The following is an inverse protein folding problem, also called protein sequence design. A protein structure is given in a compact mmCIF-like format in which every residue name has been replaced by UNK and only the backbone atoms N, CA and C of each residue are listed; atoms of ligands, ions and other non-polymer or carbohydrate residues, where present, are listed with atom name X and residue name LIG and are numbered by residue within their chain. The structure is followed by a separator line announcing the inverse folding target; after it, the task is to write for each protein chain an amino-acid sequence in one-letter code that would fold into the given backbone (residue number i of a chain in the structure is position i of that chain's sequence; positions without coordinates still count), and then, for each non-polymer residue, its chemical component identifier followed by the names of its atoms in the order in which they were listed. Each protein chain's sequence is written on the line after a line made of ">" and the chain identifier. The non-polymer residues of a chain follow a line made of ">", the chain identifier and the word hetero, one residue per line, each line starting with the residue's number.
data_IF_413998218051
#
_entry.id   IF_413998218051
#
_cell.length_a   1.000
_cell.length_b   1.000
_cell.length_c   1.000
_cell.angle_alpha   90.00
_cell.angle_beta   90.00
_cell.angle_gamma   90.00
#
_symmetry.space_group_name_H-M   'P 1'
#
loop_
_entity.id
_entity.type
_entity.pdbx_description
1 polymer ?
#
# COMPACT_ATOMS: atom_id res chain seq x y z
N UNK A 1 -23.56 2.40 -7.63
CA UNK A 1 -23.72 4.14 -8.22
C UNK A 1 -22.92 4.71 -6.52
N UNK A 2 -21.42 5.08 -6.30
CA UNK A 2 -21.11 5.62 -5.28
C UNK A 2 -20.79 7.35 -5.55
N UNK A 3 -21.99 7.89 -5.43
CA UNK A 3 -21.62 9.69 -5.93
C UNK A 3 -19.85 9.78 -5.16
N UNK A 4 -19.73 10.84 -6.34
CA UNK A 4 -18.27 11.22 -6.02
C UNK A 4 -18.71 12.42 -4.48
N UNK A 5 -18.38 12.05 -3.65
CA UNK A 5 -17.71 12.95 -2.83
C UNK A 5 -16.34 12.73 -3.00
N UNK A 6 -15.37 13.83 -2.87
CA UNK A 6 -14.17 13.64 -3.16
C UNK A 6 -13.58 13.31 -1.68
N UNK A 7 -12.80 12.52 -2.11
CA UNK A 7 -12.25 11.37 -0.94
C UNK A 7 -11.16 12.57 0.14
N UNK A 8 -11.63 11.67 1.62
CA UNK A 8 -11.11 12.70 2.51
C UNK A 8 -9.12 13.40 2.24
N UNK A 9 -8.12 11.98 1.33
CA UNK A 9 -7.38 12.73 0.81
C UNK A 9 -7.23 13.07 -0.31
N UNK A 10 -7.99 13.10 -1.68
CA UNK A 10 -8.36 14.31 -2.34
C UNK A 10 -9.04 15.67 -1.49
N UNK A 11 -9.59 15.76 -0.71
CA UNK A 11 -9.54 16.87 0.02
C UNK A 11 -8.19 17.96 1.22
N UNK A 12 -7.58 16.75 1.95
CA UNK A 12 -6.11 16.96 2.61
C UNK A 12 -4.97 17.58 1.06
N UNK A 13 -5.30 16.74 0.07
CA UNK A 13 -4.46 17.49 -0.94
C UNK A 13 -4.91 18.75 -1.67
N UNK A 14 -6.31 19.19 -1.91
CA UNK A 14 -6.46 20.35 -2.56
C UNK A 14 -6.61 21.48 -1.21
N UNK A 15 -6.34 20.80 0.15
CA UNK A 15 -6.39 21.96 1.16
C UNK A 15 -4.93 22.37 0.94
N UNK A 16 -3.79 21.28 0.74
CA UNK A 16 -2.31 21.81 0.62
C UNK A 16 -1.75 21.02 2.03
N UNK A 17 -2.44 19.82 2.62
CA UNK A 17 -1.73 19.46 3.42
C UNK A 17 -0.96 17.99 3.54
N UNK A 18 -1.45 17.68 2.24
CA UNK A 18 -0.41 16.71 1.80
C UNK A 18 0.30 16.80 0.26
N UNK A 19 0.91 16.79 0.09
CA UNK A 19 1.84 17.31 -1.50
C UNK A 19 1.36 15.97 -2.47
N UNK A 20 1.80 15.94 -4.21
CA UNK A 20 1.26 15.18 -4.88
C UNK A 20 2.10 13.93 -4.59
N UNK A 21 2.89 13.72 -4.57
CA UNK A 21 3.74 12.50 -3.96
C UNK A 21 3.14 11.90 -3.16
N UNK A 22 2.67 12.40 -1.91
CA UNK A 22 2.01 11.68 -1.02
C UNK A 22 0.93 11.27 -1.26
N UNK A 23 -0.24 12.05 -2.29
CA UNK A 23 -1.03 11.51 -2.65
C UNK A 23 -1.24 10.58 -3.37
N UNK A 24 0.03 10.29 -4.53
CA UNK A 24 0.39 9.31 -5.17
C UNK A 24 1.11 8.03 -4.27
N UNK A 25 1.63 7.98 -3.24
CA UNK A 25 1.91 7.23 -2.33
C UNK A 25 0.30 6.65 -1.67
N UNK A 26 -0.15 7.03 -1.15
CA UNK A 26 -1.67 6.82 -0.51
C UNK A 26 -2.49 6.00 -1.23
N UNK A 27 -2.55 6.60 -3.02
CA UNK A 27 -3.59 5.78 -3.68
C UNK A 27 -2.88 4.62 -3.82
N UNK A 28 -1.57 4.46 -4.10
CA UNK A 28 -0.89 3.29 -4.50
C UNK A 28 -0.57 2.43 -3.01
N UNK A 29 -0.55 2.70 -2.20
CA UNK A 29 -0.95 1.81 -0.75
C UNK A 29 -2.11 1.89 -0.55
N UNK A 30 -3.34 2.09 -0.98
CA UNK A 30 -4.80 1.74 -0.82
C UNK A 30 -4.63 0.97 -2.02
N UNK A 31 -4.40 0.70 -2.87
CA UNK A 31 -4.43 0.03 -4.33
C UNK A 31 -3.67 -1.32 -4.14
N UNK A 32 -2.60 -1.54 -3.62
CA UNK A 32 -2.16 -2.84 -2.85
C UNK A 32 -2.91 -3.54 -1.80
N UNK A 33 -3.25 -2.55 -0.67
CA UNK A 33 -4.46 -3.53 0.61
C UNK A 33 -5.60 -3.86 -0.26
N UNK A 34 -6.45 -3.39 -0.94
CA UNK A 34 -7.56 -3.79 -1.79
C UNK A 34 -7.42 -5.00 -2.55
N UNK A 35 -6.17 -5.15 -2.99
CA UNK A 35 -6.17 -6.25 -3.88
C UNK A 35 -5.20 -7.52 -2.80
N UNK A 36 -4.88 -7.53 -1.77
CA UNK A 36 -4.22 -8.46 -0.98
C UNK A 36 -5.05 -8.68 -0.13
N UNK A 37 -6.32 -8.31 0.29
CA UNK A 37 -7.94 -8.32 1.22
C UNK A 37 -8.57 -9.25 -0.39
N UNK A 38 -8.43 -8.88 -1.84
CA UNK A 38 -9.40 -9.61 -2.31
C UNK A 38 -8.78 -10.68 -3.01
N UNK A 39 -7.56 -10.38 -2.82
CA UNK A 39 -6.37 -12.31 -3.16
C UNK A 39 -7.04 -12.71 -1.82
N UNK A 40 -6.54 -12.27 -0.41
CA UNK A 40 -7.63 -13.44 0.25
C UNK A 40 -8.55 -14.46 0.26
N UNK A 41 -9.39 -13.37 -0.04
CA UNK A 41 -10.85 -13.23 -0.44
C UNK A 41 -11.04 -13.91 -1.13
N UNK A 42 -10.48 -14.34 -2.64
CA UNK A 42 -10.61 -15.19 -3.70
C UNK A 42 -10.08 -16.67 -2.95
N UNK A 43 -9.13 -16.67 -2.50
CA UNK A 43 -8.14 -17.64 -1.84
C UNK A 43 -9.11 -18.78 -1.15
N UNK A 44 -10.01 -17.89 -0.25
CA UNK A 44 -10.88 -18.28 0.91
C UNK A 44 -12.19 -18.82 -0.11
N UNK A 45 -12.21 -18.58 -1.38
CA UNK A 45 -13.67 -19.10 -1.96
C UNK A 45 -13.03 -20.26 -2.90
N UNK A 46 -11.97 -20.32 -3.61
CA UNK A 46 -10.96 -21.24 -4.39
C UNK A 46 -10.50 -21.90 -3.67
N UNK A 47 -10.53 -21.92 -2.79
CA UNK A 47 -10.31 -23.54 -1.41
C UNK A 47 -11.70 -24.52 -1.63
N UNK A 48 -12.48 -23.73 -2.92
CA UNK A 48 -13.58 -24.73 -3.33
C UNK A 48 -13.77 -24.91 -4.68
N UNK A 49 -12.89 -24.12 -5.39
CA UNK A 49 -12.87 -24.31 -6.80
C UNK A 49 -11.44 -24.04 -7.52
N UNK A 50 -10.78 -25.20 -8.37
CA UNK A 50 -9.24 -25.15 -8.69
C UNK A 50 -9.40 -24.79 -10.36
N UNK A 51 -8.87 -23.95 -10.00
CA UNK A 51 -8.28 -22.79 -11.17
C UNK A 51 -6.47 -23.00 -11.64
N UNK A 52 -7.02 -23.62 -13.04
CA UNK A 52 -6.24 -23.82 -14.08
C UNK A 52 -5.12 -22.59 -14.85
N UNK A 53 -3.64 -23.14 -14.27
CA UNK A 53 -2.75 -21.96 -14.76
C UNK A 53 -2.59 -21.94 -16.23
N UNK A 54 -2.80 -20.63 -16.94
CA UNK A 54 -2.81 -20.37 -18.05
C UNK A 54 -1.66 -19.45 -18.31
N UNK A 55 -0.73 -20.01 -18.99
CA UNK A 55 0.80 -19.19 -19.26
C UNK A 55 0.23 -18.22 -19.76
N UNK A 56 0.53 -16.47 -19.47
CA UNK A 56 0.41 -14.99 -20.71
C UNK A 56 1.85 -14.75 -20.27
N UNK A 57 2.14 -14.21 -21.82
CA UNK A 57 3.17 -13.46 -22.06
C UNK A 57 4.18 -12.01 -21.62
N UNK A 58 4.91 -11.84 -22.06
CA UNK A 58 6.05 -10.94 -21.23
C UNK A 58 5.14 -9.80 -20.32
N UNK A 59 4.55 -9.60 -21.28
CA UNK A 59 3.47 -8.18 -20.64
C UNK A 59 2.45 -8.77 -19.39
N UNK A 60 2.18 -10.05 -19.30
CA UNK A 60 1.86 -9.86 -17.68
C UNK A 60 2.95 -10.39 -16.79
N UNK A 61 3.79 -10.85 -17.24
CA UNK A 61 4.97 -11.03 -16.27
C UNK A 61 5.80 -10.07 -15.83
N UNK A 62 5.68 -8.91 -16.77
CA UNK A 62 6.39 -7.72 -15.95
C UNK A 62 5.36 -6.69 -14.73
N UNK A 63 3.95 -7.07 -15.30
CA UNK A 63 2.67 -6.55 -14.56
C UNK A 63 2.72 -7.00 -13.18
N UNK A 64 2.97 -8.54 -13.11
CA UNK A 64 2.77 -9.67 -12.45
C UNK A 64 3.69 -8.96 -11.44
N UNK A 65 5.34 -9.22 -12.39
CA UNK A 65 6.19 -8.64 -11.34
C UNK A 65 6.31 -7.13 -10.46
N UNK A 66 5.81 -6.33 -11.08
CA UNK A 66 5.45 -4.68 -10.64
C UNK A 66 4.57 -5.31 -9.61
N UNK A 67 3.51 -5.63 -9.16
CA UNK A 67 2.58 -6.44 -8.22
C UNK A 67 3.71 -6.54 -7.26
N UNK A 68 4.02 -8.20 -6.95
CA UNK A 68 5.09 -8.31 -6.21
C UNK A 68 5.57 -7.46 -5.49
N UNK A 69 6.56 -6.59 -6.39
CA UNK A 69 7.26 -5.62 -6.22
C UNK A 69 6.89 -4.79 -4.52
N UNK A 70 5.20 -4.22 -5.03
CA UNK A 70 4.36 -3.25 -4.26
C UNK A 70 3.77 -4.14 -3.48
N UNK A 71 3.75 -5.64 -3.58
CA UNK A 71 3.35 -6.27 -2.53
C UNK A 71 4.35 -6.26 -0.90
N UNK A 72 5.60 -6.73 -1.28
CA UNK A 72 6.93 -6.54 -0.62
C UNK A 72 7.67 -4.90 0.02
N UNK A 73 7.00 -4.49 -0.66
CA UNK A 73 7.48 -2.90 0.10
C UNK A 73 6.24 -2.50 1.13
N UNK A 74 5.08 -2.89 0.43
CA UNK A 74 4.16 -3.27 1.86
C UNK A 74 4.19 -3.57 2.95
N UNK A 75 4.68 -4.96 2.63
CA UNK A 75 4.89 -5.90 3.90
C UNK A 75 5.72 -5.08 5.10
N UNK A 76 7.04 -4.53 4.21
CA UNK A 76 8.40 -3.99 4.90
C UNK A 76 7.48 -2.34 5.40
N UNK A 77 7.02 -1.18 5.18
CA UNK A 77 6.51 -0.17 5.22
C UNK A 77 5.17 -0.55 6.46
N UNK A 78 4.84 -1.58 6.23
CA UNK A 78 3.92 -2.08 7.45
C UNK A 78 4.69 -2.24 8.30
N UNK A 79 5.58 -3.36 8.40
CA UNK A 79 6.71 -3.72 9.55
C UNK A 79 7.49 -2.40 10.10
N UNK A 80 7.37 -0.94 8.99
CA UNK A 80 8.18 0.11 9.92
C UNK A 80 7.65 0.87 10.77
N UNK A 81 6.00 0.40 10.29
CA UNK A 81 5.51 1.62 10.85
C UNK A 81 5.15 2.15 12.28
N UNK A 82 5.04 0.64 13.45
CA UNK A 82 5.40 1.06 15.01
C UNK A 82 6.65 1.82 15.02
N UNK A 83 7.77 1.81 14.59
CA UNK A 83 9.03 2.49 14.54
C UNK A 83 8.78 4.22 14.20
N UNK A 84 7.94 4.53 13.27
CA UNK A 84 7.92 5.53 12.32
C UNK A 84 7.18 6.53 12.91
N UNK A 85 5.93 5.74 13.73
CA UNK A 85 4.92 6.23 14.21
C UNK A 85 5.14 6.91 15.96
N UNK A 86 6.38 6.62 16.43
CA UNK A 86 6.43 6.96 17.77
C UNK A 86 5.56 6.59 18.55
N UNK A 87 5.25 5.10 18.74
CA UNK A 87 4.09 4.32 19.73
C UNK A 87 2.51 5.04 19.45
N UNK A 88 2.40 6.50 18.07
CA UNK A 88 0.84 6.13 18.05
C UNK A 88 0.01 4.53 17.38
N UNK A 89 -0.70 4.48 17.04
CA UNK A 89 -1.55 3.22 16.66
C UNK A 89 -1.74 3.04 15.13
N UNK A 90 -0.92 2.17 14.31
CA UNK A 90 -0.89 2.28 12.91
C UNK A 90 -2.33 2.38 12.48
N UNK A 91 -3.54 1.51 12.88
CA UNK A 91 -4.23 1.94 12.68
C UNK A 91 -5.19 3.30 12.42
N UNK A 92 -4.64 4.42 12.61
CA UNK A 92 -4.71 5.55 12.47
C UNK A 92 -4.55 5.97 11.48
N UNK A 93 -3.25 5.27 10.98
CA UNK A 93 -2.77 5.16 9.39
C UNK A 93 -3.54 5.01 8.45
N UNK A 94 -3.96 3.49 8.70
CA UNK A 94 -4.80 2.88 7.43
C UNK A 94 -5.90 3.47 7.62
N UNK A 95 -6.79 3.41 8.39
CA UNK A 95 -8.06 4.48 8.35
C UNK A 95 -7.79 5.40 7.44
N UNK A 96 -6.96 6.66 7.95
CA UNK A 96 -6.58 7.27 6.86
C UNK A 96 -6.40 6.99 5.22
N UNK A 97 -5.25 5.80 4.74
CA UNK A 97 -5.25 6.19 3.74
C UNK A 97 -5.91 4.55 2.83
N UNK A 98 -6.59 3.51 3.48
CA UNK A 98 -7.05 2.59 3.30
C UNK A 98 -8.42 2.84 3.11
N UNK A 99 -9.34 3.30 4.25
CA UNK A 99 -10.93 3.71 4.83
C UNK A 99 -10.99 5.05 3.87
N UNK A 100 -10.10 5.67 3.91
CA UNK A 100 -10.22 7.12 2.89
C UNK A 100 -11.34 8.10 4.03
N UNK A 101 -10.83 7.74 5.17
CA UNK A 101 -11.33 8.42 6.85
C UNK A 101 -10.79 9.78 6.68
N UNK A 102 -11.41 11.05 6.73
CA UNK A 102 -11.03 12.37 7.21
C UNK A 102 -10.19 12.34 8.69
N UNK A 103 -9.29 13.02 8.57
CA UNK A 103 -8.60 13.48 10.07
C UNK A 103 -9.65 13.26 11.16
N UNK A 104 -10.52 14.56 11.37
CA UNK A 104 -11.01 14.50 12.48
C UNK A 104 -11.58 13.58 12.96
N UNK A 105 -12.12 12.30 12.10
CA UNK A 105 -12.76 11.37 12.84
C UNK A 105 -11.45 10.33 13.01
N UNK A 106 -10.48 10.27 12.59
CA UNK A 106 -9.21 9.43 13.05
C UNK A 106 -8.66 9.64 14.67
N UNK A 107 -9.07 11.54 14.44
CA UNK A 107 -8.58 12.51 15.71
C UNK A 107 -9.17 11.65 17.26
N UNK A 108 -10.30 11.75 16.87
CA UNK A 108 -11.58 11.63 17.77
C UNK A 108 -11.43 9.86 18.57
N UNK A 109 -11.10 8.95 17.10
CA UNK A 109 -11.42 7.54 17.09
C UNK A 109 -10.17 7.02 18.38
N UNK A 110 -8.87 7.78 17.65
CA UNK A 110 -7.56 7.39 18.62
C UNK A 110 -7.24 8.69 19.63
N UNK A 111 -8.13 9.10 19.68
CA UNK A 111 -7.86 10.57 21.09
C UNK A 111 -6.40 11.25 20.59
N UNK A 112 -6.16 11.38 19.46
CA UNK A 112 -5.04 12.38 19.61
C UNK A 112 -5.22 13.61 18.77
N UNK A 113 -4.43 14.51 18.86
CA UNK A 113 -3.94 15.82 18.06
C UNK A 113 -4.31 16.23 16.44
N UNK A 114 -4.95 16.69 16.11
CA UNK A 114 -4.60 16.46 14.61
C UNK A 114 -3.29 16.85 14.19
N UNK A 115 -2.35 17.89 15.25
CA UNK A 115 -1.21 17.84 14.11
C UNK A 115 -0.27 16.40 14.45
N UNK A 116 -0.70 15.78 15.45
CA UNK A 116 -0.35 14.57 15.70
C UNK A 116 -0.84 13.89 14.48
N UNK A 117 -1.75 13.64 14.34
CA UNK A 117 -2.70 12.82 13.18
C UNK A 117 -2.07 13.30 12.25
N UNK A 118 -1.62 14.57 10.73
CA UNK A 118 -1.35 14.96 10.40
C UNK A 118 -0.08 14.44 10.12
N UNK A 119 0.72 14.76 11.31
CA UNK A 119 2.09 14.20 11.63
C UNK A 119 2.57 12.94 10.78
N UNK A 120 2.45 12.09 11.85
CA UNK A 120 2.33 10.30 11.63
C UNK A 120 1.65 10.33 10.15
N UNK A 121 0.56 10.68 9.31
CA UNK A 121 0.20 10.33 7.90
C UNK A 121 0.86 10.76 6.99
N UNK A 122 1.86 11.69 7.47
CA UNK A 122 3.29 12.34 6.69
C UNK A 122 4.29 11.60 6.87
N UNK A 123 4.66 11.44 7.87
CA UNK A 123 6.20 10.28 8.06
C UNK A 123 5.41 8.88 7.68
N UNK A 124 4.34 8.66 7.38
CA UNK A 124 4.26 7.40 7.26
C UNK A 124 4.37 7.28 4.95
N UNK A 125 3.74 8.64 4.75
CA UNK A 125 3.43 8.68 3.07
C UNK A 125 4.97 9.00 2.69
N UNK A 126 6.00 9.47 2.89
CA UNK A 126 7.34 9.96 3.29
C UNK A 126 7.68 8.85 3.21
N UNK A 127 7.87 7.97 3.65
CA UNK A 127 8.42 6.32 4.09
C UNK A 127 8.55 5.53 2.77
N UNK A 128 7.47 5.34 2.22
CA UNK A 128 6.96 4.70 1.56
C UNK A 128 7.39 4.52 -0.20
N UNK A 129 8.33 5.72 -0.34
CA UNK A 129 9.27 5.85 -1.64
C UNK A 129 10.44 4.60 -1.10
N UNK A 130 11.37 5.15 0.09
CA UNK A 130 12.04 4.20 -0.04
C UNK A 130 11.87 2.94 0.28
N UNK A 131 10.77 2.25 0.42
CA UNK A 131 10.35 1.07 0.91
C UNK A 131 10.07 0.21 -0.68
N UNK A 132 9.54 1.23 -1.58
CA UNK A 132 9.49 0.53 -2.79
C UNK A 132 10.66 0.70 -3.73
N UNK A 133 11.53 1.67 -3.55
CA UNK A 133 12.70 1.57 -4.08
C UNK A 133 13.49 0.16 -3.77
N UNK A 134 13.51 -0.10 -2.59
CA UNK A 134 14.60 -2.06 -1.33
C UNK A 134 13.61 -3.09 -1.89
N UNK A 135 12.13 -2.91 -2.25
CA UNK A 135 11.43 -3.91 -3.21
C UNK A 135 11.86 -4.01 -4.49
N UNK A 136 12.13 -3.09 -4.94
CA UNK A 136 12.55 -3.08 -6.53
C UNK A 136 13.82 -3.76 -6.69
N UNK A 137 14.45 -3.39 -6.10
CA UNK A 137 16.10 -3.72 -5.82
C UNK A 137 16.33 -4.84 -5.84
N UNK A 138 15.60 -5.84 -4.69
CA UNK A 138 15.37 -6.96 -4.24
C UNK A 138 14.73 -7.98 -4.97
N UNK A 139 13.97 -7.56 -5.38
CA UNK A 139 13.26 -8.72 -6.33
C UNK A 139 13.65 -8.30 -7.55
N UNK A 140 14.49 -7.84 -8.47
CA UNK A 140 15.93 -7.89 -9.41
C UNK A 140 16.35 -8.62 -9.15
N UNK A 141 17.06 -8.52 -8.13
CA UNK A 141 18.03 -9.72 -7.68
C UNK A 141 17.53 -11.05 -7.55
N UNK A 142 16.44 -11.01 -6.95
CA UNK A 142 15.86 -12.64 -6.87
C UNK A 142 15.48 -13.11 -7.97
N UNK A 143 15.06 -12.17 -9.28
CA UNK A 143 14.32 -12.77 -10.52
C UNK A 143 15.77 -12.83 -11.43
N UNK A 144 16.80 -12.33 -11.35
CA UNK A 144 18.12 -12.50 -11.77
C UNK A 144 18.92 -13.86 -11.63
N UNK A 145 18.41 -13.71 -10.68
CA UNK A 145 19.24 -15.38 -9.93
C UNK A 145 18.45 -16.58 -10.29
N UNK A 146 16.75 -16.50 -10.57
CA UNK A 146 16.23 -17.29 -10.87
C UNK A 146 16.27 -17.63 -12.42
N UNK A 147 16.29 -16.51 -13.34
CA UNK A 147 16.78 -16.79 -14.69
C UNK A 147 18.28 -17.65 -14.64
N UNK A 148 18.70 -17.00 -14.07
CA UNK A 148 20.76 -17.51 -14.36
C UNK A 148 20.22 -19.22 -14.27
N UNK A 149 19.67 -19.33 -12.84
CA UNK A 149 19.38 -20.83 -12.68
C UNK A 149 18.70 -21.93 -13.27
N UNK A 150 18.00 -21.30 -14.53
CA UNK A 150 16.83 -21.76 -15.09
C UNK A 150 17.94 -22.05 -16.49
N UNK A 151 19.43 -21.44 -16.85
CA UNK A 151 19.87 -21.93 -17.91
C UNK A 151 20.67 -22.71 -17.30
N UNK A 152 20.97 -23.32 -16.28
CA UNK A 152 22.26 -24.36 -16.33
C UNK A 152 21.63 -25.89 -16.24
#
# INVERSE_FOLDING_TARGET
>A
MRGKRQGALARLYASGAISIEQLGAALEIAAVVERIGSDVTVRTVSLETRVDQSMCGDGGFFEALGQVRREVAYGRWRAALPDLLAGAPVAAVLQLIVEDVGVTVVTRAHRMHVRRVRKILSDALDAWPAHLWDAVREVDEATLMAAQSGLL
#
